data_IF_590868790518
#
_entry.id   IF_590868790518
#
_cell.length_a   1.000
_cell.length_b   1.000
_cell.length_c   1.000
_cell.angle_alpha   90.00
_cell.angle_beta   90.00
_cell.angle_gamma   90.00
#
_symmetry.space_group_name_H-M   'P 1'
#
loop_
_entity.id
_entity.type
_entity.pdbx_description
1 polymer ?
#
# COMPACT_ATOMS: atom_id res chain seq x y z
N UNK A 1 23.55 0.27 -11.65
CA UNK A 1 22.10 0.76 -11.56
C UNK A 1 21.11 0.12 -12.08
N UNK A 2 20.03 -0.11 -11.66
CA UNK A 2 18.51 -0.37 -12.70
C UNK A 2 18.00 0.53 -13.70
N UNK A 3 18.42 1.06 -15.00
CA UNK A 3 17.13 1.65 -15.76
C UNK A 3 16.06 1.16 -16.50
N UNK A 4 15.64 0.30 -15.97
CA UNK A 4 14.36 -0.30 -16.71
C UNK A 4 13.09 0.85 -15.90
N UNK A 5 12.29 1.03 -16.65
CA UNK A 5 11.18 1.71 -16.66
C UNK A 5 9.75 1.25 -16.98
N UNK A 6 9.74 0.24 -17.85
CA UNK A 6 8.46 -0.43 -18.13
C UNK A 6 8.26 -2.10 -16.89
N UNK A 7 7.28 -1.78 -15.94
CA UNK A 7 7.32 -2.44 -14.84
C UNK A 7 5.28 -3.10 -15.57
N UNK A 8 5.31 -4.72 -15.31
CA UNK A 8 3.74 -4.73 -15.17
C UNK A 8 3.35 -5.52 -13.78
N UNK A 9 2.74 -5.14 -13.04
CA UNK A 9 2.17 -4.80 -11.41
C UNK A 9 2.14 -6.36 -11.25
N UNK A 10 1.48 -7.28 -11.82
CA UNK A 10 1.07 -8.15 -12.26
C UNK A 10 2.15 -9.55 -12.21
N UNK A 11 3.54 -9.12 -12.68
CA UNK A 11 4.75 -9.82 -12.57
C UNK A 11 5.57 -9.82 -10.93
N UNK A 12 5.00 -8.63 -9.98
CA UNK A 12 5.17 -8.48 -8.90
C UNK A 12 4.45 -8.93 -7.53
N UNK A 13 2.94 -9.27 -8.24
CA UNK A 13 2.13 -9.69 -6.93
C UNK A 13 2.50 -10.89 -6.19
N UNK A 14 2.50 -11.35 -4.91
CA UNK A 14 3.28 -11.79 -4.48
C UNK A 14 1.98 -12.57 -3.21
N UNK A 15 0.81 -13.09 -3.80
CA UNK A 15 -0.08 -14.06 -2.79
C UNK A 15 0.26 -14.54 -1.86
N UNK A 16 0.32 -13.92 -0.23
CA UNK A 16 0.66 -15.13 0.27
C UNK A 16 -0.33 -15.07 1.94
N UNK A 17 -0.11 -16.39 2.45
CA UNK A 17 -1.04 -16.59 3.48
C UNK A 17 -0.68 -15.93 4.85
N UNK A 18 -1.30 -15.24 5.22
CA UNK A 18 -0.89 -14.57 6.92
C UNK A 18 -0.55 -12.82 6.77
N UNK A 19 0.74 -12.58 6.53
CA UNK A 19 0.63 -11.00 6.27
C UNK A 19 1.01 -11.30 4.93
N UNK A 20 0.64 -9.95 3.95
CA UNK A 20 0.55 -9.44 2.72
C UNK A 20 2.14 -8.88 2.17
N UNK A 21 2.57 -9.44 1.19
CA UNK A 21 3.93 -9.24 0.72
C UNK A 21 4.04 -8.04 0.63
N UNK A 22 5.48 -7.33 1.23
CA UNK A 22 5.94 -6.23 0.69
C UNK A 22 6.36 -6.25 -0.92
N UNK A 23 6.04 -5.94 -1.72
CA UNK A 23 6.60 -6.55 -3.25
C UNK A 23 7.17 -5.25 -4.11
N UNK A 24 8.91 -4.93 -3.68
CA UNK A 24 9.29 -3.84 -4.77
C UNK A 24 9.00 -3.95 -6.12
N UNK A 25 8.84 -3.69 -6.70
CA UNK A 25 8.43 -2.67 -8.32
C UNK A 25 10.08 -2.01 -8.26
N UNK A 26 10.18 -0.83 -7.51
CA UNK A 26 11.24 0.32 -8.36
C UNK A 26 11.53 0.56 -6.81
N UNK A 27 12.76 1.23 -7.02
CA UNK A 27 13.18 1.98 -5.99
C UNK A 27 14.76 2.59 -5.95
N UNK A 28 14.39 4.27 -5.74
CA UNK A 28 15.33 4.76 -6.20
C UNK A 28 15.22 5.57 -4.69
N UNK A 29 15.94 6.85 -4.55
CA UNK A 29 16.56 7.81 -3.43
C UNK A 29 14.79 8.34 -3.96
N UNK A 30 14.02 8.80 -4.94
CA UNK A 30 13.22 9.49 -4.91
C UNK A 30 11.74 8.86 -4.58
N UNK A 31 11.85 8.13 -4.50
CA UNK A 31 10.23 6.96 -4.53
C UNK A 31 10.49 4.94 -4.52
N UNK A 32 9.92 4.58 -3.44
CA UNK A 32 9.68 3.15 -3.67
C UNK A 32 8.02 3.15 -4.13
N UNK A 33 8.32 1.98 -5.05
CA UNK A 33 7.38 1.71 -5.68
C UNK A 33 6.60 0.43 -5.60
N UNK A 34 6.07 0.30 -4.79
CA UNK A 34 5.00 -1.39 -4.21
C UNK A 34 4.20 -1.77 -4.67
N UNK A 35 3.95 -2.97 -5.36
CA UNK A 35 2.85 -3.92 -5.67
C UNK A 35 2.26 -5.11 -4.02
N UNK A 36 1.41 -4.89 -4.18
CA UNK A 36 0.38 -5.46 -2.35
C UNK A 36 -0.85 -6.21 -3.22
N UNK A 37 -0.57 -7.33 -2.41
CA UNK A 37 -1.69 -8.33 -2.90
C UNK A 37 -2.33 -8.30 -1.14
N UNK A 38 -3.76 -8.07 -1.20
CA UNK A 38 -4.06 -8.10 0.34
C UNK A 38 -5.03 -9.22 0.05
N UNK A 39 -5.32 -10.79 0.57
CA UNK A 39 -6.40 -11.35 0.79
C UNK A 39 -7.37 -11.45 1.48
N UNK A 40 -8.85 -11.87 1.08
CA UNK A 40 -10.19 -11.23 2.13
C UNK A 40 -9.12 -11.67 3.57
N UNK A 41 -9.48 -10.75 4.83
CA UNK A 41 -9.00 -11.47 6.16
C UNK A 41 -8.10 -10.33 6.42
N UNK A 42 -7.17 -10.39 5.56
CA UNK A 42 -5.81 -9.81 5.45
C UNK A 42 -5.60 -8.38 5.93
N UNK A 43 -4.63 -7.67 6.98
CA UNK A 43 -4.42 -6.45 7.13
C UNK A 43 -3.21 -6.18 6.94
N UNK A 44 -3.04 -4.87 6.34
CA UNK A 44 -1.59 -4.11 6.56
C UNK A 44 -2.29 -3.25 7.80
N UNK A 45 -0.89 -3.19 9.34
CA UNK A 45 -1.46 -3.07 10.07
C UNK A 45 -0.78 -1.27 9.90
N UNK A 46 -1.87 -0.26 10.66
CA UNK A 46 -1.77 1.25 10.72
C UNK A 46 -0.36 1.47 11.08
N UNK A 47 -0.13 2.43 10.34
CA UNK A 47 1.30 2.81 10.26
C UNK A 47 1.42 4.50 10.08
N UNK A 48 3.02 4.86 10.00
CA UNK A 48 3.10 6.24 9.69
C UNK A 48 4.29 6.32 8.53
N UNK A 49 4.22 6.74 8.09
CA UNK A 49 5.86 7.39 7.36
C UNK A 49 5.91 8.71 7.59
N UNK A 50 6.83 9.16 9.01
CA UNK A 50 7.06 10.31 9.52
C UNK A 50 7.80 11.16 8.59
N UNK A 51 8.56 10.48 7.69
CA UNK A 51 9.69 12.00 7.10
C UNK A 51 8.72 11.97 5.23
N UNK A 52 7.77 11.16 5.07
CA UNK A 52 7.31 11.37 3.48
C UNK A 52 6.04 10.63 3.54
N UNK A 53 5.23 10.60 2.34
CA UNK A 53 4.38 10.26 2.02
C UNK A 53 3.99 8.72 1.06
N UNK A 54 2.46 8.48 1.43
CA UNK A 54 2.26 7.06 0.86
C UNK A 54 1.10 7.45 -0.04
N UNK A 55 0.94 7.03 -1.16
CA UNK A 55 0.29 7.00 -2.58
C UNK A 55 -0.07 5.96 -2.73
N UNK A 56 -1.63 5.32 -2.73
CA UNK A 56 -2.03 3.84 -3.09
C UNK A 56 -3.21 4.46 -4.36
N UNK A 57 -2.76 3.42 -5.24
CA UNK A 57 -3.76 3.80 -6.34
C UNK A 57 -4.38 1.71 -6.24
N UNK A 58 -5.57 2.18 -6.72
CA UNK A 58 -6.38 0.60 -6.06
C UNK A 58 -7.13 0.46 -7.50
N UNK A 59 -6.31 -1.11 -7.55
CA UNK A 59 -6.72 -1.75 -9.00
C UNK A 59 -7.85 -2.85 -9.12
N UNK A 60 -7.46 -3.76 -8.11
CA UNK A 60 -9.00 -4.32 -7.89
C UNK A 60 -9.15 -4.62 -6.61
N UNK A 61 -10.41 -5.13 -6.34
CA UNK A 61 -10.77 -5.46 -5.18
C UNK A 61 -11.13 -4.70 -4.39
N UNK A 62 -11.73 -4.85 -3.28
CA UNK A 62 -12.20 -3.43 -2.10
C UNK A 62 -11.57 -3.86 -0.65
N UNK A 63 -11.36 -2.96 -0.35
CA UNK A 63 -11.10 -2.89 1.34
C UNK A 63 -11.28 -1.55 2.06
N UNK A 64 -10.76 -1.32 3.48
CA UNK A 64 -11.08 -0.53 4.22
C UNK A 64 -9.74 0.52 4.14
N UNK A 65 -10.19 1.42 4.03
CA UNK A 65 -8.60 1.89 4.52
C UNK A 65 -8.56 2.97 6.01
N UNK A 66 -7.47 2.37 6.65
CA UNK A 66 -7.52 3.08 8.00
C UNK A 66 -7.18 4.28 8.23
N UNK A 67 -7.53 5.65 8.50
CA UNK A 67 -7.49 6.98 8.37
C UNK A 67 -6.63 7.36 9.69
N UNK A 68 -6.70 6.52 10.53
CA UNK A 68 -6.64 7.38 11.86
C UNK A 68 -5.79 5.50 12.81
N UNK A 69 -5.54 6.31 13.99
CA UNK A 69 -4.85 4.90 15.27
C UNK A 69 -6.30 4.64 15.68
N UNK A 70 -7.52 5.27 15.70
CA UNK A 70 -8.85 4.58 16.24
C UNK A 70 -9.59 3.62 15.01
N UNK A 71 -10.36 2.72 15.19
CA UNK A 71 -11.19 1.99 13.77
C UNK A 71 -11.80 2.79 12.67
N UNK A 72 -11.58 4.37 12.74
CA UNK A 72 -11.81 4.99 11.31
C UNK A 72 -11.47 4.66 10.19
N UNK A 73 -12.34 4.11 9.42
CA UNK A 73 -11.90 3.56 7.74
C UNK A 73 -12.77 4.33 6.94
N UNK A 74 -12.22 4.21 6.02
CA UNK A 74 -13.19 4.64 4.10
C UNK A 74 -13.45 3.15 3.53
N UNK A 75 -14.05 3.09 2.62
CA UNK A 75 -14.32 2.10 1.52
C UNK A 75 -13.08 2.66 0.74
N UNK A 76 -12.79 1.47 -0.21
CA UNK A 76 -12.09 2.18 -1.09
C UNK A 76 -12.29 0.82 -2.32
N UNK A 77 -12.00 1.26 -3.54
CA UNK A 77 -12.66 0.41 -4.32
C UNK A 77 -11.87 0.63 -5.66
N UNK A 78 -11.26 -0.32 -6.97
CA UNK A 78 -10.89 0.28 -8.23
C UNK A 78 -11.28 1.45 -8.57
N UNK A 79 -10.00 2.03 -8.88
CA UNK A 79 -9.88 3.56 -9.23
C UNK A 79 -9.69 4.52 -8.35
N UNK A 80 -10.15 4.27 -7.01
CA UNK A 80 -9.27 5.18 -5.82
C UNK A 80 -8.04 5.36 -5.92
N UNK A 81 -7.53 6.68 -5.05
CA UNK A 81 -6.29 7.16 -4.97
C UNK A 81 -6.35 7.43 -3.89
N UNK A 82 -5.75 7.41 -2.78
CA UNK A 82 -5.84 7.71 -1.65
C UNK A 82 -4.46 8.24 -1.18
N UNK A 83 -4.10 9.32 -0.32
CA UNK A 83 -2.65 9.59 0.03
C UNK A 83 -2.86 9.91 1.39
N UNK A 84 -1.99 9.18 2.21
CA UNK A 84 -1.37 9.84 3.79
C UNK A 84 -0.23 10.51 3.77
N UNK A 85 -0.77 11.99 4.03
CA UNK A 85 0.25 12.69 3.87
C UNK A 85 1.59 12.40 5.01
N UNK A 86 2.26 13.10 5.17
CA UNK A 86 3.69 13.45 6.14
C UNK A 86 2.84 12.69 7.47
N UNK A 87 3.54 11.51 8.10
CA UNK A 87 2.97 11.29 9.45
C UNK A 87 1.48 11.13 9.67
N UNK A 88 0.52 10.58 8.35
CA UNK A 88 -0.77 10.36 8.94
C UNK A 88 -0.66 8.78 8.85
N UNK A 89 -1.14 8.57 9.56
CA UNK A 89 -2.15 7.17 9.79
C UNK A 89 -2.55 6.44 8.62
N UNK A 90 -2.56 5.06 8.49
CA UNK A 90 -2.82 4.41 7.14
C UNK A 90 -2.32 3.18 6.89
N UNK A 91 -3.10 2.62 6.88
CA UNK A 91 -3.40 0.67 6.80
C UNK A 91 -4.77 0.58 6.21
N UNK A 92 -4.98 -0.96 5.91
CA UNK A 92 -6.11 -1.28 5.14
C UNK A 92 -6.19 -2.82 5.60
N UNK A 93 -7.69 -3.26 5.78
CA UNK A 93 -8.33 -4.29 6.32
C UNK A 93 -9.34 -4.74 4.85
N UNK A 94 -8.85 -5.92 4.39
CA UNK A 94 -9.73 -6.49 3.60
C UNK A 94 -10.90 -6.84 3.68
N UNK A 95 -12.38 -6.72 3.97
CA UNK A 95 -13.52 -7.40 4.40
C UNK A 95 -14.38 -7.55 3.45
N UNK A 96 -13.84 -8.08 2.11
CA UNK A 96 -14.52 -8.19 1.00
C UNK A 96 -14.74 -9.77 0.60
N UNK A 97 -14.78 -9.86 -0.30
CA UNK A 97 -14.56 -11.69 -1.37
C UNK A 97 -13.66 -11.63 -2.05
N UNK A 98 -12.92 -10.62 -2.60
CA UNK A 98 -12.00 -10.98 -3.59
C UNK A 98 -10.56 -10.05 -2.76
N UNK A 99 -9.59 -10.86 -3.77
CA UNK A 99 -8.23 -9.68 -3.44
C UNK A 99 -8.01 -8.67 -3.78
N UNK A 100 -7.76 -8.04 -2.61
CA UNK A 100 -7.38 -6.11 -3.04
C UNK A 100 -6.01 -5.82 -3.51
N UNK A 101 -6.34 -5.41 -4.48
CA UNK A 101 -4.53 -4.81 -5.81
C UNK A 101 -4.20 -3.80 -5.45
N UNK A 102 -3.15 -3.31 -5.34
CA UNK A 102 -2.90 -2.09 -5.12
C UNK A 102 -1.50 -1.59 -5.47
N UNK A 103 -1.03 -0.39 -6.16
CA UNK A 103 0.43 -0.06 -5.89
C UNK A 103 0.17 0.77 -5.01
N UNK A 104 1.45 1.05 -4.23
CA UNK A 104 1.96 2.29 -3.46
C UNK A 104 3.19 2.92 -3.69
N UNK A 105 2.73 4.01 -4.26
CA UNK A 105 4.43 4.92 -3.48
C UNK A 105 4.45 5.78 -2.78
N UNK A 106 5.59 5.25 -2.32
CA UNK A 106 6.06 6.11 -0.98
C UNK A 106 7.78 6.86 -1.33
N UNK A 107 7.14 8.22 -0.85
CA UNK A 107 8.05 9.30 -1.59
C UNK A 107 8.61 10.31 -0.45
N UNK A 108 9.84 10.59 -0.25
CA UNK A 108 10.70 10.03 -1.17
C UNK A 108 11.04 8.23 0.11
N UNK A 109 12.10 8.02 -0.85
CA UNK A 109 12.96 6.26 -0.47
C UNK A 109 12.40 6.52 1.44
N UNK A 110 13.33 7.60 1.68
CA UNK A 110 13.63 7.63 2.85
C UNK A 110 12.37 8.17 4.52
N UNK A 111 11.44 8.11 3.72
CA UNK A 111 10.28 8.29 4.46
C UNK A 111 10.03 7.61 5.96
N UNK A 112 10.94 6.97 6.11
CA UNK A 112 10.62 6.02 7.69
C UNK A 112 9.74 5.37 7.26
N UNK A 113 9.61 4.36 8.83
CA UNK A 113 8.62 3.58 8.82
C UNK A 113 8.29 3.41 10.48
N UNK A 114 6.97 3.90 11.49
CA UNK A 114 6.78 3.93 12.67
C UNK A 114 4.84 2.88 12.58
N UNK A 115 5.31 1.64 13.28
CA UNK A 115 4.16 1.10 13.07
C UNK A 115 3.25 1.58 15.11
N UNK A 116 2.19 1.51 15.10
CA UNK A 116 1.68 2.36 15.58
C UNK A 116 1.32 1.18 16.92
#
# INVERSE_FOLDING_TARGET
MNTQRFFKVADFLQPADGEPIRSVISESADAVIVAWHVKPGQTIPAHVHPTGQDTWTILSGQGQYQIAATAASIPIAPGDVVVAHRGEVHGVYNNGSEALVFVSVVAPATSGFEPL
#
